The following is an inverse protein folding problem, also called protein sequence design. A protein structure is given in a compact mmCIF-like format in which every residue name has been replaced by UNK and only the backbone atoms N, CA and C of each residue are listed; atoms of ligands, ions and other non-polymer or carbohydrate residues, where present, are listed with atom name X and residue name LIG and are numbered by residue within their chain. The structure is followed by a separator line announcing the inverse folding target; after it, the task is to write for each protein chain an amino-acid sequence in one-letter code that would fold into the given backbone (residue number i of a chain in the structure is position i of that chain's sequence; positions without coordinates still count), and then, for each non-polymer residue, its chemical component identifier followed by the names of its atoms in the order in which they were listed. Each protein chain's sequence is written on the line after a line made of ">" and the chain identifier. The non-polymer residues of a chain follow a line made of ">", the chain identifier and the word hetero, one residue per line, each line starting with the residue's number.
data_IF_858432604416
#
_entry.id   IF_858432604416
#
_cell.length_a   1.000
_cell.length_b   1.000
_cell.length_c   1.000
_cell.angle_alpha   90.00
_cell.angle_beta   90.00
_cell.angle_gamma   90.00
#
_symmetry.space_group_name_H-M   'P 1'
#
loop_
_entity.id
_entity.type
_entity.pdbx_description
1 polymer ?
#
# COMPACT_ATOMS: atom_id res chain seq x y z
N UNK A 1 4.23 16.21 -25.10
CA UNK A 1 3.47 14.82 -24.96
C UNK A 1 4.84 13.83 -24.97
N UNK A 2 5.80 14.22 -26.12
CA UNK A 2 6.72 13.48 -26.37
C UNK A 2 7.51 13.34 -25.28
N UNK A 3 8.36 14.28 -24.50
CA UNK A 3 8.72 14.40 -23.39
C UNK A 3 8.84 13.35 -22.42
N UNK A 4 7.60 13.32 -22.05
CA UNK A 4 6.77 12.85 -20.93
C UNK A 4 6.91 10.90 -21.71
N UNK A 5 6.39 10.84 -22.58
CA UNK A 5 6.75 9.54 -23.29
C UNK A 5 8.33 8.75 -23.67
N UNK A 6 9.12 9.84 -23.47
CA UNK A 6 10.33 9.49 -23.13
C UNK A 6 10.78 9.07 -22.38
N UNK A 7 10.06 9.21 -20.94
CA UNK A 7 10.15 8.82 -19.94
C UNK A 7 9.16 7.52 -19.06
N UNK A 8 8.47 6.88 -20.04
CA UNK A 8 8.16 5.78 -19.51
C UNK A 8 9.02 4.67 -19.16
N UNK A 9 8.56 3.98 -18.38
CA UNK A 9 9.59 3.11 -17.45
C UNK A 9 10.16 3.37 -16.36
N UNK A 10 10.64 5.03 -15.78
CA UNK A 10 10.91 5.44 -14.57
C UNK A 10 10.24 5.41 -13.30
N UNK A 11 10.99 5.33 -12.49
CA UNK A 11 9.64 5.17 -11.05
C UNK A 11 9.49 6.65 -10.47
N UNK A 12 8.51 6.72 -10.54
CA UNK A 12 7.66 8.35 -9.63
C UNK A 12 7.44 7.87 -8.12
N UNK A 13 7.79 9.08 -7.30
CA UNK A 13 7.26 8.86 -5.95
C UNK A 13 6.10 10.16 -6.05
N UNK A 14 4.68 9.74 -5.79
CA UNK A 14 3.58 10.56 -5.55
C UNK A 14 3.31 10.57 -4.34
N UNK A 15 2.96 11.76 -3.91
CA UNK A 15 2.84 12.12 -2.79
C UNK A 15 1.47 11.60 -2.39
N UNK A 16 1.55 10.86 -1.25
CA UNK A 16 0.24 10.18 -0.54
C UNK A 16 -0.38 8.77 -1.34
N UNK A 17 0.67 8.74 -2.29
CA UNK A 17 0.37 7.36 -2.76
C UNK A 17 1.41 6.47 -2.45
N UNK A 18 2.58 6.93 -2.96
CA UNK A 18 3.53 6.28 -2.94
C UNK A 18 4.47 5.86 -4.18
N UNK A 19 5.36 5.13 -4.25
CA UNK A 19 6.16 5.02 -5.45
C UNK A 19 5.77 4.11 -6.73
N UNK A 20 5.81 4.68 -8.09
CA UNK A 20 5.09 3.43 -8.51
C UNK A 20 5.92 3.69 -10.24
N UNK A 21 5.68 2.56 -10.97
CA UNK A 21 6.90 2.78 -12.65
C UNK A 21 5.17 3.65 -13.49
N UNK A 22 5.91 4.57 -14.58
CA UNK A 22 4.97 4.98 -15.22
C UNK A 22 5.40 4.08 -16.65
N UNK A 23 4.21 3.72 -17.15
CA UNK A 23 3.51 2.95 -17.74
C UNK A 23 2.84 3.50 -19.04
N UNK A 24 2.50 4.94 -18.97
CA UNK A 24 1.55 5.47 -20.20
C UNK A 24 0.95 7.01 -20.06
N UNK A 25 1.58 7.91 -21.39
CA UNK A 25 1.67 9.11 -21.06
C UNK A 25 0.22 9.04 -22.29
N UNK A 26 -0.82 9.83 -22.36
CA UNK A 26 -1.86 10.14 -22.91
C UNK A 26 -3.06 10.40 -22.92
N UNK A 27 -3.95 10.87 -23.56
CA UNK A 27 -5.28 10.83 -23.55
C UNK A 27 -6.16 9.72 -23.08
N UNK A 28 -7.16 9.66 -22.03
CA UNK A 28 -7.34 8.52 -22.16
C UNK A 28 -9.10 8.72 -22.34
N UNK A 29 -10.31 7.37 -22.92
CA UNK A 29 -11.01 7.10 -23.58
C UNK A 29 -12.44 8.56 -22.41
N UNK A 30 -13.35 8.92 -23.10
CA UNK A 30 -14.10 9.68 -22.63
C UNK A 30 -13.86 10.78 -21.31
N UNK A 31 -12.29 10.96 -21.41
CA UNK A 31 -12.15 11.99 -20.27
C UNK A 31 -11.64 12.96 -20.99
N UNK A 32 -11.68 14.46 -20.48
CA UNK A 32 -11.03 15.28 -20.59
C UNK A 32 -9.56 15.68 -20.19
N UNK A 33 -8.55 15.79 -21.18
CA UNK A 33 -7.27 15.49 -21.35
C UNK A 33 -6.51 15.08 -20.86
N UNK A 34 -5.29 15.54 -20.49
CA UNK A 34 -3.82 13.91 -20.86
C UNK A 34 -3.96 13.47 -19.08
N UNK A 35 -3.46 11.82 -18.83
CA UNK A 35 -3.56 11.07 -17.87
C UNK A 35 -2.14 10.63 -18.27
N UNK A 36 -1.32 10.38 -16.82
CA UNK A 36 -0.06 9.32 -16.62
C UNK A 36 -0.80 7.97 -16.29
N UNK A 37 -0.27 6.96 -16.82
CA UNK A 37 -0.79 5.91 -16.37
C UNK A 37 0.48 4.97 -15.30
N UNK A 38 0.20 4.73 -14.41
CA UNK A 38 1.22 4.23 -13.49
C UNK A 38 0.76 3.17 -12.59
N UNK A 39 2.01 2.44 -12.48
CA UNK A 39 1.98 0.91 -11.82
C UNK A 39 2.62 1.31 -10.42
N UNK A 40 1.40 1.11 -9.45
CA UNK A 40 2.40 1.15 -7.58
C UNK A 40 2.57 -0.31 -7.61
N UNK A 41 2.82 -1.52 -8.40
CA UNK A 41 3.36 -2.60 -7.99
C UNK A 41 2.64 -2.85 -6.63
N UNK A 42 1.50 -2.78 -6.03
CA UNK A 42 0.98 -2.75 -4.51
C UNK A 42 -0.91 -2.56 -5.15
N UNK A 43 -1.50 -3.53 -4.44
CA UNK A 43 -3.09 -3.38 -4.37
C UNK A 43 -3.99 -1.79 -3.92
N UNK A 44 -2.96 -0.86 -3.82
CA UNK A 44 -3.37 0.51 -3.91
C UNK A 44 -3.95 1.28 -5.01
N UNK A 45 -3.79 0.99 -5.96
CA UNK A 45 -4.43 1.11 -7.14
C UNK A 45 -5.61 1.35 -7.45
N UNK A 46 -6.56 1.82 -8.72
CA UNK A 46 -8.14 1.44 -8.83
C UNK A 46 -7.99 0.59 -9.90
N UNK A 47 -7.19 0.49 -10.83
CA UNK A 47 -7.58 -0.58 -12.35
C UNK A 47 -6.24 -1.48 -12.71
N UNK A 48 -6.12 -2.06 -13.43
CA UNK A 48 -5.43 -3.09 -13.90
C UNK A 48 -4.49 -2.61 -14.98
N UNK A 49 -4.68 -1.15 -15.49
CA UNK A 49 -4.27 -0.61 -16.64
C UNK A 49 -5.31 -0.29 -17.57
N UNK A 50 -6.11 -1.06 -17.29
CA UNK A 50 -6.91 -0.69 -18.40
C UNK A 50 -8.48 0.45 -17.79
N UNK A 51 -9.14 0.97 -19.10
CA UNK A 51 -10.31 1.70 -18.80
C UNK A 51 -11.66 1.68 -19.78
N UNK A 52 -12.79 1.51 -19.31
CA UNK A 52 -13.82 1.44 -20.12
C UNK A 52 -13.67 0.28 -21.00
N UNK A 53 -13.00 -0.80 -20.98
CA UNK A 53 -12.71 -2.02 -21.98
C UNK A 53 -11.43 -1.74 -22.85
N UNK A 54 -10.66 -0.20 -23.10
CA UNK A 54 -9.82 -0.30 -23.85
C UNK A 54 -8.17 -0.23 -22.31
N UNK A 55 -7.52 -1.20 -23.42
CA UNK A 55 -6.26 -1.40 -22.26
C UNK A 55 -5.04 -0.16 -22.60
N UNK A 56 -4.70 0.54 -22.03
CA UNK A 56 -3.41 1.46 -22.15
C UNK A 56 -2.21 0.88 -21.27
N UNK A 57 -2.41 0.22 -20.40
CA UNK A 57 -0.86 -0.49 -20.26
C UNK A 57 -1.21 -1.72 -19.42
N UNK A 58 -0.43 -2.17 -19.13
CA UNK A 58 -0.32 -3.70 -18.04
C UNK A 58 0.42 -3.32 -16.62
N UNK A 59 -0.20 -3.93 -15.63
CA UNK A 59 -0.29 -3.75 -14.08
C UNK A 59 0.32 -4.78 -13.83
N UNK A 60 1.22 -4.55 -12.74
CA UNK A 60 1.52 -6.35 -11.74
C UNK A 60 0.69 -6.79 -11.09
N UNK A 61 -0.33 -6.03 -10.36
CA UNK A 61 -1.37 -6.28 -9.53
C UNK A 61 -2.89 -5.81 -10.25
N UNK A 62 -3.92 -6.89 -10.36
CA UNK A 62 -5.34 -6.01 -10.59
C UNK A 62 -5.71 -5.03 -10.18
N UNK A 63 -5.32 -4.23 -9.16
CA UNK A 63 -5.16 -3.06 -8.70
C UNK A 63 -4.23 -2.45 -8.41
N UNK A 64 -3.18 -2.72 -8.85
CA UNK A 64 -2.12 -1.47 -9.04
C UNK A 64 -1.82 -0.36 -10.03
N UNK A 65 -3.08 -0.45 -11.08
CA UNK A 65 -2.80 0.81 -12.23
C UNK A 65 -3.78 2.27 -11.07
N UNK A 66 -2.55 3.05 -11.74
CA UNK A 66 -3.82 4.28 -11.33
C UNK A 66 -3.31 5.06 -12.72
N UNK A 67 -4.55 5.93 -12.99
CA UNK A 67 -4.29 7.17 -14.03
C UNK A 67 -4.73 8.53 -12.96
N UNK A 68 -3.66 9.69 -13.37
CA UNK A 68 -3.46 10.62 -12.41
C UNK A 68 -3.14 11.75 -14.02
N UNK A 69 -3.71 12.61 -13.84
CA UNK A 69 -3.74 13.96 -13.98
C UNK A 69 -2.31 14.16 -14.65
N UNK A 70 -1.47 14.53 -15.91
CA UNK A 70 -0.55 14.43 -16.51
C UNK A 70 0.09 16.18 -15.57
N UNK A 71 -0.56 16.93 -15.28
CA UNK A 71 -0.05 18.24 -14.79
C UNK A 71 -0.05 18.21 -13.05
N UNK A 72 -0.49 17.01 -12.21
CA UNK A 72 -0.18 16.90 -11.45
C UNK A 72 0.98 16.01 -10.80
N UNK A 73 1.31 15.45 -12.14
CA UNK A 73 2.70 14.49 -11.42
C UNK A 73 3.93 14.81 -12.78
N UNK A 74 3.87 16.19 -13.77
CA UNK A 74 4.80 16.69 -14.36
C UNK A 74 6.01 16.92 -14.62
N UNK A 75 5.94 17.70 -13.16
CA UNK A 75 7.10 17.55 -11.99
C UNK A 75 8.16 16.95 -11.48
N UNK A 76 7.21 15.72 -11.09
CA UNK A 76 7.66 14.76 -10.79
C UNK A 76 8.76 13.43 -11.69
N UNK A 77 7.78 13.61 -13.35
CA UNK A 77 7.91 12.92 -14.45
C UNK A 77 9.43 13.17 -14.80
N UNK A 78 9.48 15.16 -14.93
CA UNK A 78 10.44 16.24 -15.77
C UNK A 78 11.89 16.14 -14.79
N UNK A 79 11.79 15.54 -12.86
CA UNK A 79 12.56 15.22 -12.04
C UNK A 79 13.19 13.77 -11.99
N UNK A 80 12.50 13.10 -12.47
CA UNK A 80 12.84 11.43 -12.59
C UNK A 80 13.92 11.39 -13.68
N UNK A 81 15.17 10.67 -13.17
CA UNK A 81 16.24 10.77 -13.89
C UNK A 81 16.23 9.02 -14.25
N UNK A 82 16.52 9.20 -15.45
CA UNK A 82 15.87 7.44 -16.60
C UNK A 82 16.86 5.99 -15.88
N UNK A 83 17.52 6.51 -14.68
CA UNK A 83 18.79 5.23 -13.89
C UNK A 83 18.20 4.65 -12.82
N UNK A 84 16.98 5.15 -11.90
CA UNK A 84 16.55 4.50 -10.86
C UNK A 84 15.70 3.16 -11.22
N UNK A 85 16.48 1.67 -12.17
CA UNK A 85 15.57 1.07 -12.61
C UNK A 85 16.14 -0.51 -11.52
N UNK A 86 17.14 -0.33 -10.64
CA UNK A 86 17.87 -1.25 -9.96
C UNK A 86 17.94 -1.02 -8.70
N UNK A 87 17.13 -0.95 -7.67
CA UNK A 87 17.59 -1.07 -5.90
C UNK A 87 16.57 -1.77 -5.42
N UNK A 88 16.73 -2.97 -5.34
CA UNK A 88 16.31 -4.34 -4.21
C UNK A 88 14.94 -4.51 -3.66
N UNK A 89 14.31 -5.49 -3.63
CA UNK A 89 13.74 -6.39 -3.19
C UNK A 89 14.09 -7.91 -3.15
N UNK A 90 14.70 -7.80 -1.71
CA UNK A 90 15.05 -9.15 -1.60
C UNK A 90 14.78 -9.09 0.16
N UNK A 91 14.36 -10.11 0.47
CA UNK A 91 13.47 -10.34 1.63
C UNK A 91 14.78 -10.21 2.67
N UNK A 92 14.44 -10.25 4.45
CA UNK A 92 14.96 -10.10 5.31
C UNK A 92 14.62 -11.58 5.82
N UNK A 93 15.48 -12.99 6.10
CA UNK A 93 15.63 -13.69 6.74
C UNK A 93 16.69 -13.73 7.50
N UNK A 94 16.12 -13.88 8.96
CA UNK A 94 17.13 -13.65 10.17
C UNK A 94 17.14 -15.46 10.81
N UNK A 95 18.57 -15.19 11.00
CA UNK A 95 19.45 -16.34 11.66
C UNK A 95 20.73 -15.64 11.96
N UNK A 96 20.83 -15.41 13.78
CA UNK A 96 21.60 -15.07 14.08
C UNK A 96 22.74 -16.05 14.36
N UNK A 97 24.39 -16.07 14.07
CA UNK A 97 25.15 -16.36 14.70
C UNK A 97 26.71 -15.76 14.94
N UNK A 98 26.83 -14.89 15.81
CA UNK A 98 28.21 -14.70 16.22
C UNK A 98 28.49 -15.91 17.24
N UNK A 99 30.26 -16.16 16.28
CA UNK A 99 31.41 -16.15 17.80
C UNK A 99 32.52 -15.49 17.05
N UNK A 100 33.34 -15.04 17.96
CA UNK A 100 34.44 -14.73 18.42
C UNK A 100 35.54 -15.54 19.05
N UNK A 101 36.88 -15.45 18.25
CA UNK A 101 38.31 -15.91 18.46
C UNK A 101 38.73 -17.16 19.05
N UNK A 102 39.92 -17.70 18.31
CA UNK A 102 41.12 -17.86 19.35
C UNK A 102 42.01 -19.04 18.89
N UNK A 103 43.13 -18.08 18.38
CA UNK A 103 44.29 -18.89 18.81
C UNK A 103 44.89 -20.52 18.49
N UNK A 104 46.17 -20.49 17.99
CA UNK A 104 47.05 -21.78 17.97
C UNK A 104 47.08 -22.11 17.02
N UNK A 105 49.07 -22.11 17.30
CA UNK A 105 50.03 -23.06 15.72
C UNK A 105 50.15 -23.94 16.18
N UNK A 106 51.27 -24.48 14.74
CA UNK A 106 51.73 -25.66 13.99
C UNK A 106 51.76 -26.48 13.28
N UNK A 107 52.34 -26.74 12.34
CA UNK A 107 52.19 -28.06 11.40
C UNK A 107 52.70 -28.11 10.39
N UNK A 108 54.18 -28.22 10.35
CA UNK A 108 55.17 -28.55 9.24
C UNK A 108 54.48 -29.92 8.59
N UNK A 109 53.77 -30.07 7.23
CA UNK A 109 53.77 -31.50 6.25
C UNK A 109 53.86 -31.12 5.39
N UNK A 110 55.26 -31.29 4.11
CA UNK A 110 54.97 -31.43 2.70
C UNK A 110 54.52 -32.50 2.12
N UNK A 111 53.83 -32.62 1.14
CA UNK A 111 54.04 -34.07 0.11
C UNK A 111 52.94 -33.78 -0.87
N UNK A 112 52.92 -32.87 -2.05
CA UNK A 112 53.27 -34.08 -3.00
C UNK A 112 52.22 -35.26 -3.50
N UNK A 113 51.53 -35.61 -4.77
CA UNK A 113 51.56 -34.79 -6.00
C UNK A 113 50.67 -35.74 -6.67
N UNK A 114 50.25 -35.10 -7.86
CA UNK A 114 50.06 -35.84 -9.37
C UNK A 114 50.18 -35.65 -10.53
N UNK A 115 50.94 -35.31 -11.96
CA UNK A 115 50.60 -35.04 -12.83
C UNK A 115 50.22 -35.68 -13.93
N UNK A 116 50.39 -34.78 -15.06
CA UNK A 116 50.47 -35.44 -16.45
C UNK A 116 51.51 -34.35 -17.22
N UNK A 117 52.72 -35.13 -17.17
CA UNK A 117 52.96 -35.83 -18.90
C UNK A 117 52.98 -35.27 -19.69
N UNK A 118 54.00 -34.84 -20.54
CA UNK A 118 55.41 -35.52 -20.70
C UNK A 118 55.94 -34.98 -22.37
N UNK A 119 57.12 -35.22 -22.82
CA UNK A 119 58.25 -36.40 -22.54
C UNK A 119 59.90 -35.63 -22.68
N UNK A 120 60.59 -36.24 -21.59
CA UNK A 120 61.96 -36.52 -22.29
C UNK A 120 62.41 -37.88 -21.36
N UNK A 121 63.04 -39.05 -21.88
CA UNK A 121 63.50 -39.99 -20.96
C UNK A 121 65.02 -40.02 -20.98
N UNK A 122 65.87 -40.01 -19.91
CA UNK A 122 67.41 -40.03 -19.73
C UNK A 122 67.18 -41.01 -19.13
N UNK A 123 68.04 -42.15 -20.41
CA UNK A 123 68.41 -43.59 -19.55
C UNK A 123 70.06 -44.19 -20.55
N UNK A 124 70.86 -44.17 -19.59
CA UNK A 124 71.88 -45.19 -19.39
C UNK A 124 72.36 -46.08 -20.10
N UNK A 125 72.95 -46.51 -20.40
CA UNK A 125 74.67 -46.75 -20.31
C UNK A 125 75.25 -47.33 -21.43
N UNK A 126 77.01 -47.45 -21.33
CA UNK A 126 77.68 -48.18 -21.82
C UNK A 126 77.96 -48.36 -23.14
N UNK A 127 79.21 -47.54 -23.69
CA UNK A 127 80.33 -48.34 -25.02
C UNK A 127 81.58 -47.50 -24.67
N UNK A 128 82.07 -48.79 -23.56
CA UNK A 128 83.58 -49.04 -24.63
C UNK A 128 84.58 -48.54 -25.57
N UNK A 129 85.51 -48.95 -24.99
CA UNK A 129 86.98 -48.19 -25.54
C UNK A 129 86.99 -48.36 -27.05
N UNK A 130 86.81 -47.22 -27.74
CA UNK A 130 87.94 -47.13 -28.97
C UNK A 130 88.63 -45.95 -29.12
N UNK A 131 89.65 -46.29 -29.21
CA UNK A 131 90.74 -45.21 -29.68
C UNK A 131 90.34 -44.36 -30.69
N UNK A 132 90.19 -42.89 -30.87
CA UNK A 132 90.61 -42.13 -31.81
C UNK A 132 90.53 -40.50 -31.24
N UNK A 133 92.09 -40.67 -30.91
CA UNK A 133 92.62 -39.27 -32.12
C UNK A 133 91.86 -37.73 -31.78
N UNK A 134 93.07 -36.72 -31.03
CA UNK A 134 92.75 -35.73 -31.13
C UNK A 134 92.69 -35.09 -32.79
N UNK A 135 91.83 -34.04 -33.01
CA UNK A 135 92.06 -33.42 -34.06
C UNK A 135 91.23 -31.95 -33.52
N UNK A 136 91.42 -31.32 -32.76
CA UNK A 136 91.40 -29.76 -32.79
C UNK A 136 91.40 -29.34 -34.09
N UNK A 137 90.40 -28.75 -34.88
CA UNK A 137 90.18 -28.22 -35.63
C UNK A 137 88.78 -27.80 -36.26
N UNK A 138 88.28 -26.90 -35.59
CA UNK A 138 86.73 -26.71 -35.39
C UNK A 138 86.93 -26.18 -36.82
N UNK A 139 86.23 -26.68 -38.26
CA UNK A 139 86.21 -26.18 -39.35
C UNK A 139 85.16 -25.07 -39.41
N UNK A 140 85.87 -23.96 -40.14
CA UNK A 140 85.19 -22.80 -40.46
C UNK A 140 84.22 -22.67 -40.53
N UNK A 141 84.16 -23.21 -40.97
CA UNK A 141 82.23 -23.73 -41.05
C UNK A 141 81.06 -23.92 -39.90
N UNK A 142 81.70 -24.33 -39.01
CA UNK A 142 81.04 -24.35 -37.51
C UNK A 142 81.38 -23.10 -37.05
N UNK A 143 81.84 -22.36 -37.00
CA UNK A 143 82.16 -21.19 -36.41
C UNK A 143 81.07 -20.13 -36.93
N UNK A 144 81.92 -20.48 -38.42
CA UNK A 144 80.22 -19.75 -39.08
C UNK A 144 78.93 -20.14 -38.94
N UNK A 145 78.24 -21.27 -38.59
CA UNK A 145 77.26 -21.45 -38.17
C UNK A 145 76.95 -21.13 -36.92
N UNK A 146 78.21 -21.12 -35.95
CA UNK A 146 77.87 -20.84 -34.40
C UNK A 146 77.42 -19.48 -34.75
N UNK A 147 78.06 -18.53 -34.88
CA UNK A 147 78.14 -17.17 -35.52
C UNK A 147 76.93 -16.44 -35.48
N UNK A 148 76.48 -17.37 -36.31
CA UNK A 148 74.76 -17.04 -36.92
C UNK A 148 74.06 -16.97 -35.92
N UNK A 149 74.18 -18.62 -35.45
CA UNK A 149 73.03 -19.15 -34.43
C UNK A 149 72.82 -17.39 -33.24
N UNK A 150 74.00 -17.50 -32.74
CA UNK A 150 74.13 -16.20 -31.54
C UNK A 150 74.09 -14.77 -32.02
N UNK A 151 73.94 -14.74 -33.36
CA UNK A 151 73.47 -13.20 -34.02
C UNK A 151 71.64 -13.81 -34.03
N UNK A 152 71.63 -14.77 -34.00
CA UNK A 152 69.77 -14.97 -33.99
C UNK A 152 69.03 -14.29 -32.84
N UNK A 153 70.05 -15.79 -30.97
CA UNK A 153 69.76 -15.27 -30.41
C UNK A 153 69.82 -13.75 -29.92
N UNK A 154 70.87 -13.02 -29.79
CA UNK A 154 70.81 -11.91 -29.70
C UNK A 154 69.35 -11.20 -30.33
N UNK A 155 69.41 -11.11 -31.73
CA UNK A 155 68.10 -10.30 -32.01
C UNK A 155 66.92 -10.66 -31.63
N UNK A 156 66.75 -12.54 -30.93
CA UNK A 156 65.40 -12.41 -30.35
C UNK A 156 65.68 -11.80 -28.90
N UNK A 157 67.08 -11.40 -28.35
CA UNK A 157 66.79 -11.28 -26.94
C UNK A 157 66.30 -9.87 -26.83
N UNK A 158 67.34 -9.33 -28.10
CA UNK A 158 66.96 -7.27 -28.16
C UNK A 158 64.95 -7.58 -28.50
N UNK A 159 64.58 -8.12 -29.35
CA UNK A 159 63.34 -8.03 -29.65
C UNK A 159 62.44 -8.78 -28.46
N UNK A 160 62.70 -9.01 -26.82
CA UNK A 160 62.08 -9.60 -26.00
C UNK A 160 62.18 -8.36 -24.91
N UNK A 161 63.39 -7.96 -24.86
CA UNK A 161 63.51 -6.59 -24.26
C UNK A 161 62.97 -5.44 -24.39
N UNK A 162 62.98 -5.19 -25.82
CA UNK A 162 61.77 -4.09 -26.50
C UNK A 162 60.24 -4.12 -26.27
N UNK A 163 59.82 -5.65 -25.95
CA UNK A 163 58.49 -6.04 -25.41
C UNK A 163 58.70 -6.20 -24.22
N UNK A 164 59.46 -6.01 -23.28
CA UNK A 164 59.39 -5.93 -21.94
C UNK A 164 59.23 -4.86 -21.69
N UNK A 165 60.04 -3.69 -22.84
CA UNK A 165 60.03 -2.19 -22.22
C UNK A 165 58.38 -1.81 -22.29
N UNK A 166 58.11 -2.21 -23.46
CA UNK A 166 56.27 -1.79 -23.17
C UNK A 166 56.22 -2.15 -22.66
N UNK A 167 55.94 -3.21 -22.14
CA UNK A 167 54.91 -3.65 -20.86
C UNK A 167 55.56 -2.83 -19.73
N UNK A 168 56.76 -2.88 -19.58
CA UNK A 168 57.12 -2.11 -18.51
C UNK A 168 55.87 -0.51 -18.22
N UNK A 169 56.74 0.11 -19.57
CA UNK A 169 55.88 1.27 -19.85
C UNK A 169 54.62 1.70 -19.63
N UNK A 170 53.95 0.55 -19.78
CA UNK A 170 52.18 0.24 -20.03
C UNK A 170 51.50 0.29 -18.16
N UNK A 171 52.88 -0.71 -17.39
CA UNK A 171 52.73 -0.66 -15.90
C UNK A 171 52.63 0.49 -15.43
N UNK A 172 53.54 1.05 -15.86
CA UNK A 172 54.07 2.62 -15.47
C UNK A 172 52.57 3.68 -15.48
N UNK A 173 52.09 3.64 -16.50
CA UNK A 173 51.21 4.10 -17.35
C UNK A 173 50.07 3.96 -16.31
N UNK A 174 49.45 2.63 -16.36
CA UNK A 174 48.41 2.15 -15.35
C UNK A 174 48.71 2.59 -13.83
N UNK A 175 49.54 2.38 -13.37
CA UNK A 175 49.99 3.00 -12.47
C UNK A 175 49.52 4.54 -11.83
N UNK A 176 50.55 5.85 -12.33
CA UNK A 176 50.16 7.03 -12.44
C UNK A 176 48.05 6.84 -12.55
N UNK A 177 47.53 6.37 -13.29
CA UNK A 177 45.75 6.13 -13.69
C UNK A 177 44.95 5.81 -11.81
N UNK A 178 45.56 4.84 -11.67
CA UNK A 178 45.27 4.40 -10.29
C UNK A 178 45.71 5.64 -8.92
N UNK A 179 47.06 6.41 -9.50
CA UNK A 179 46.97 7.45 -8.46
C UNK A 179 46.36 8.35 -8.30
N UNK A 180 46.11 8.92 -9.63
CA UNK A 180 44.87 9.98 -10.22
C UNK A 180 43.45 9.26 -9.48
N UNK A 181 43.22 8.25 -9.39
CA UNK A 181 42.43 7.72 -8.83
C UNK A 181 41.94 7.85 -7.33
N UNK A 182 43.13 7.32 -7.06
CA UNK A 182 42.76 7.57 -5.30
C UNK A 182 42.01 8.70 -4.30
N UNK A 183 42.49 9.55 -4.64
CA UNK A 183 42.12 11.14 -4.06
C UNK A 183 40.68 11.11 -4.68
N UNK A 184 39.95 10.58 -5.67
CA UNK A 184 38.92 10.75 -6.16
C UNK A 184 37.85 9.65 -5.01
N UNK A 185 38.72 8.42 -4.92
CA UNK A 185 37.88 7.56 -4.04
C UNK A 185 37.88 7.86 -2.45
N UNK A 186 38.99 8.50 -2.01
CA UNK A 186 39.26 9.06 -0.71
C UNK A 186 38.26 10.10 -0.08
N UNK A 187 37.60 10.86 -1.49
CA UNK A 187 37.07 12.19 -1.26
C UNK A 187 35.25 11.38 -1.08
N UNK A 188 34.91 10.45 -2.30
CA UNK A 188 33.75 9.41 -2.21
C UNK A 188 33.58 9.01 -0.45
N UNK A 189 34.43 8.56 0.10
CA UNK A 189 34.54 7.78 0.95
C UNK A 189 34.44 8.58 2.28
N UNK A 190 34.46 9.53 2.50
CA UNK A 190 34.63 11.09 3.21
C UNK A 190 32.88 11.66 2.90
N UNK A 191 32.65 11.49 1.75
CA UNK A 191 31.24 11.96 1.07
C UNK A 191 30.14 10.82 1.98
N UNK A 192 30.61 9.50 2.18
CA UNK A 192 29.85 8.18 2.54
C UNK A 192 30.04 8.39 3.82
N UNK A 193 30.74 8.67 4.20
CA UNK A 193 31.04 8.62 5.83
C UNK A 193 29.85 9.68 6.61
N UNK A 194 29.94 11.27 6.11
CA UNK A 194 29.17 12.14 6.37
C UNK A 194 27.17 11.63 5.80
N UNK A 195 27.68 11.05 4.48
CA UNK A 195 25.84 10.87 4.41
C UNK A 195 25.28 9.95 5.74
N UNK A 196 26.74 9.02 6.02
CA UNK A 196 26.32 7.72 6.80
C UNK A 196 25.54 8.58 8.45
N UNK A 197 26.53 9.46 8.83
CA UNK A 197 26.11 9.89 10.14
C UNK A 197 25.12 11.30 9.68
N UNK A 198 24.46 11.47 8.26
CA UNK A 198 23.35 12.67 8.84
C UNK A 198 22.05 11.51 8.97
N UNK A 199 22.39 10.51 7.64
CA UNK A 199 21.39 9.29 8.35
C UNK A 199 21.23 8.91 9.63
N UNK A 200 22.44 8.56 10.67
CA UNK A 200 22.30 8.15 11.97
C UNK A 200 21.84 9.60 12.52
N UNK A 201 21.83 10.68 12.23
CA UNK A 201 21.30 11.88 13.33
C UNK A 201 19.54 12.26 12.73
N UNK A 202 19.60 11.99 11.79
CA UNK A 202 17.93 12.08 11.13
C UNK A 202 17.27 11.19 11.89
N UNK A 203 17.96 9.80 11.48
CA UNK A 203 17.25 8.45 12.00
C UNK A 203 16.62 8.96 13.92
N UNK A 204 18.08 9.32 14.84
CA UNK A 204 17.92 9.63 16.19
C UNK A 204 16.57 10.59 16.15
N UNK A 205 16.51 11.79 15.66
CA UNK A 205 15.82 12.76 15.25
C UNK A 205 14.66 12.15 15.38
N UNK A 206 14.23 11.82 14.55
CA UNK A 206 12.77 11.26 14.15
C UNK A 206 12.30 9.78 15.32
N UNK A 207 12.99 9.38 15.66
CA UNK A 207 12.72 8.25 16.95
C UNK A 207 12.80 8.73 18.21
N UNK A 208 13.50 10.18 18.11
CA UNK A 208 12.69 10.88 19.33
C UNK A 208 11.47 11.72 19.64
N UNK A 209 11.38 12.51 18.14
CA UNK A 209 9.80 12.74 17.56
C UNK A 209 8.84 11.94 17.98
N UNK A 210 9.24 10.68 17.10
CA UNK A 210 7.82 9.77 17.53
C UNK A 210 7.98 9.04 18.64
N UNK A 211 8.45 9.11 19.79
CA UNK A 211 8.70 8.28 21.21
C UNK A 211 7.67 9.81 21.92
N UNK A 212 8.33 10.89 21.73
CA UNK A 212 7.39 12.03 22.14
C UNK A 212 5.92 12.42 21.48
N UNK A 213 5.49 12.13 20.91
CA UNK A 213 4.13 11.90 20.16
C UNK A 213 3.24 10.81 20.53
N UNK A 214 4.25 9.93 21.20
CA UNK A 214 3.34 8.22 21.52
C UNK A 214 3.32 8.79 22.52
N UNK A 215 3.91 9.49 23.54
CA UNK A 215 3.77 9.57 25.26
C UNK A 215 2.55 10.83 25.36
N UNK A 216 2.90 12.06 24.31
CA UNK A 216 1.29 13.06 24.18
C UNK A 216 0.03 11.99 23.97
N UNK A 217 0.13 11.61 23.01
CA UNK A 217 -0.85 10.09 22.10
C UNK A 217 -1.47 9.35 23.77
N UNK A 218 -0.47 8.93 24.34
CA UNK A 218 -0.69 7.98 25.70
C UNK A 218 -1.50 8.77 26.59
N UNK A 219 -0.93 9.79 27.32
CA UNK A 219 -1.44 10.97 27.97
C UNK A 219 -2.77 11.43 27.70
N UNK A 220 -3.30 11.85 26.32
CA UNK A 220 -4.60 12.08 25.99
C UNK A 220 -5.32 11.17 25.73
N UNK A 221 -5.40 10.00 25.63
CA UNK A 221 -5.78 8.46 25.66
C UNK A 221 -6.31 7.89 27.09
N UNK A 222 -5.05 8.13 28.37
CA UNK A 222 -5.67 8.32 29.81
C UNK A 222 -6.54 9.28 30.06
N UNK A 223 -6.41 10.29 30.12
CA UNK A 223 -7.25 11.69 30.00
C UNK A 223 -8.79 11.54 29.64
N UNK A 224 -8.77 10.72 28.04
CA UNK A 224 -10.26 10.27 27.68
C UNK A 224 -10.89 9.27 27.88
N UNK A 225 -9.63 8.04 28.90
CA UNK A 225 -10.69 7.01 29.77
C UNK A 225 -11.11 7.43 30.95
N UNK A 226 -9.98 8.61 31.47
CA UNK A 226 -10.58 8.58 32.82
C UNK A 226 -12.36 10.24 32.37
N UNK A 227 -12.00 10.82 31.34
CA UNK A 227 -13.36 11.48 31.52
C UNK A 227 -14.62 10.68 30.96
N UNK A 228 -14.19 9.47 30.09
CA UNK A 228 -15.54 8.23 29.84
C UNK A 228 -15.77 7.79 31.11
N UNK A 229 -14.76 7.37 32.35
CA UNK A 229 -15.14 7.08 33.26
C UNK A 229 -15.99 8.04 34.22
N UNK A 230 -15.87 9.21 34.32
CA UNK A 230 -16.88 10.10 34.64
C UNK A 230 -17.56 10.38 34.12
N UNK A 231 -18.05 10.53 33.15
CA UNK A 231 -19.50 10.60 32.12
C UNK A 231 -20.21 9.28 32.95
N UNK A 232 -19.38 7.77 32.71
CA UNK A 232 -20.53 6.82 32.64
C UNK A 232 -20.61 6.90 34.41
N UNK A 233 -20.20 7.58 35.48
CA UNK A 233 -20.53 7.68 36.32
C UNK A 233 -21.95 8.76 36.85
N UNK A 234 -21.15 9.61 36.18
CA UNK A 234 -22.74 10.62 36.15
C UNK A 234 -23.54 10.43 35.64
N UNK A 235 -24.07 9.45 34.55
CA UNK A 235 -24.99 8.62 33.88
C UNK A 235 -26.04 7.94 34.96
N UNK A 236 -24.94 7.01 35.38
CA UNK A 236 -25.97 5.84 36.32
C UNK A 236 -26.26 6.97 37.59
N UNK A 237 -25.66 7.91 38.15
CA UNK A 237 -26.19 8.77 38.80
C UNK A 237 -27.39 9.78 38.39
N UNK A 238 -27.44 10.05 37.05
CA UNK A 238 -28.79 10.67 36.41
C UNK A 238 -29.73 9.72 36.59
N UNK A 239 -29.70 8.54 36.33
CA UNK A 239 -30.64 7.22 35.85
C UNK A 239 -31.23 7.20 37.14
N UNK A 240 -30.19 6.86 38.27
CA UNK A 240 -30.28 6.79 40.15
C UNK A 240 -31.41 7.78 40.43
N UNK A 241 -30.95 9.29 39.98
CA UNK A 241 -32.20 10.41 40.49
C UNK A 241 -33.38 10.34 39.63
N UNK A 242 -33.43 9.77 38.25
CA UNK A 242 -34.90 9.51 38.05
C UNK A 242 -35.71 8.98 38.39
N UNK A 243 -34.89 7.54 38.47
CA UNK A 243 -35.96 6.73 39.41
C UNK A 243 -36.38 7.07 40.79
N UNK A 244 -35.36 8.10 41.59
CA UNK A 244 -35.90 8.49 42.83
C UNK A 244 -36.84 9.26 42.69
N UNK A 245 -36.78 10.18 41.50
CA UNK A 245 -38.06 11.50 41.10
C UNK A 245 -39.12 10.69 40.61
N UNK A 246 -39.15 9.52 40.00
CA UNK A 246 -40.26 9.03 39.47
C UNK A 246 -40.80 8.44 40.68
N UNK A 247 -40.39 7.39 41.61
CA UNK A 247 -40.71 6.90 42.96
C UNK A 247 -41.68 7.79 43.61
N UNK A 248 -40.68 9.16 44.01
CA UNK A 248 -41.52 10.61 44.42
C UNK A 248 -43.20 10.89 43.92
N UNK A 249 -42.52 10.47 42.85
CA UNK A 249 -44.16 11.30 41.76
C UNK A 249 -44.99 10.32 41.58
N UNK A 250 -44.92 9.10 41.54
CA UNK A 250 -45.53 7.80 41.83
C UNK A 250 -45.98 7.83 43.43
N UNK A 251 -45.51 7.89 44.24
CA UNK A 251 -45.71 8.07 45.73
C UNK A 251 -47.09 8.83 45.94
N UNK A 252 -46.86 10.06 45.42
CA UNK A 252 -47.29 11.01 45.45
C UNK A 252 -49.12 11.00 44.62
N UNK A 253 -48.63 10.28 43.56
CA UNK A 253 -50.18 10.41 42.80
C UNK A 253 -50.86 9.07 43.30
N UNK A 254 -50.09 7.77 43.80
CA UNK A 254 -51.26 6.85 43.87
C UNK A 254 -52.02 7.21 44.76
N UNK A 255 -51.71 7.82 46.00
CA UNK A 255 -53.18 8.04 46.83
C UNK A 255 -54.79 8.92 46.43
N UNK A 256 -54.06 9.34 45.26
CA UNK A 256 -55.31 9.97 44.32
C UNK A 256 -56.01 9.70 43.37
N UNK A 257 -54.79 8.91 42.60
CA UNK A 257 -55.05 8.26 41.14
C UNK A 257 -55.77 6.80 41.48
N UNK A 258 -55.43 5.54 42.32
CA UNK A 258 -55.55 4.70 43.07
C UNK A 258 -57.17 4.61 43.35
N UNK A 259 -57.83 5.09 43.89
CA UNK A 259 -58.86 5.00 44.26
C UNK A 259 -59.63 5.34 42.62
N UNK A 260 -59.81 6.34 42.28
CA UNK A 260 -59.93 6.70 41.11
C UNK A 260 -60.22 5.23 39.57
N UNK A 261 -58.63 4.55 40.30
CA UNK A 261 -58.60 3.72 39.02
C UNK A 261 -59.14 2.44 39.08
N UNK A 262 -59.75 2.05 40.79
CA UNK A 262 -60.30 1.32 41.07
C UNK A 262 -62.31 1.41 40.85
N UNK A 263 -62.57 2.71 40.91
CA UNK A 263 -63.75 2.91 40.65
C UNK A 263 -63.87 3.01 38.96
N UNK A 264 -62.57 3.29 38.36
CA UNK A 264 -63.04 2.61 36.85
C UNK A 264 -63.25 1.54 36.20
N UNK A 265 -62.48 0.67 36.88
CA UNK A 265 -62.46 -0.58 37.14
C UNK A 265 -63.64 -1.39 36.87
N UNK A 266 -64.30 -0.87 38.24
CA UNK A 266 -65.46 -1.42 38.70
C UNK A 266 -66.48 -0.75 37.71
N UNK A 267 -66.67 0.52 37.07
CA UNK A 267 -67.58 0.98 36.17
C UNK A 267 -67.23 -0.27 34.70
N UNK A 268 -65.98 -0.27 34.46
CA UNK A 268 -65.71 -0.55 33.04
C UNK A 268 -66.74 -2.56 33.28
N UNK A 269 -66.16 -2.63 34.73
CA UNK A 269 -67.11 -4.66 34.89
C UNK A 269 -68.52 -4.22 34.98
N UNK A 270 -69.28 -3.19 35.31
CA UNK A 270 -70.69 -3.17 35.23
C UNK A 270 -70.67 -2.65 33.76
N UNK A 271 -69.85 -2.17 33.19
CA UNK A 271 -70.50 -1.79 31.59
C UNK A 271 -70.86 -3.00 30.75
N UNK A 272 -69.47 -4.12 31.12
CA UNK A 272 -69.48 -5.08 30.19
C UNK A 272 -70.34 -6.26 30.66
N UNK A 273 -70.99 -6.00 31.99
CA UNK A 273 -71.99 -6.82 32.46
C UNK A 273 -73.61 -6.25 31.88
N UNK A 274 -73.98 -5.30 31.95
CA UNK A 274 -74.80 -4.77 31.09
C UNK A 274 -75.10 -4.76 29.55
N UNK A 275 -73.84 -4.57 29.01
CA UNK A 275 -74.00 -5.05 27.63
C UNK A 275 -74.10 -6.22 27.16
N UNK A 276 -73.64 -7.58 28.22
CA UNK A 276 -74.25 -8.69 28.20
C UNK A 276 -75.34 -9.17 28.21
N UNK A 277 -76.09 -7.85 29.06
CA UNK A 277 -77.66 -8.45 29.59
C UNK A 277 -78.40 -7.81 28.44
N UNK A 278 -78.02 -6.74 27.56
CA UNK A 278 -78.43 -6.32 26.49
C UNK A 278 -78.39 -6.97 25.56
N UNK A 279 -77.69 -7.41 24.59
CA UNK A 279 -77.29 -9.03 23.87
C UNK A 279 -78.36 -10.19 24.37
N UNK A 280 -78.28 -10.51 25.87
CA UNK A 280 -79.39 -11.64 25.94
C UNK A 280 -80.76 -11.08 25.90
N UNK A 281 -80.85 -9.75 25.88
CA UNK A 281 -82.34 -9.32 26.22
C UNK A 281 -82.77 -9.11 24.64
N UNK A 282 -81.64 -8.81 23.78
CA UNK A 282 -81.66 -8.51 22.44
C UNK A 282 -81.98 -10.15 21.77
N UNK A 283 -81.61 -11.28 22.15
CA UNK A 283 -81.55 -12.77 21.58
C UNK A 283 -82.98 -13.07 22.25
N UNK A 284 -83.41 -12.65 23.05
CA UNK A 284 -85.10 -12.82 23.59
C UNK A 284 -86.15 -12.36 23.42
N UNK A 285 -86.10 -11.20 22.09
CA UNK A 285 -86.78 -10.43 21.59
C UNK A 285 -86.95 -10.90 20.12
N UNK A 286 -86.23 -11.61 19.24
CA UNK A 286 -86.06 -11.96 18.08
C UNK A 286 -87.50 -13.53 17.75
N UNK A 287 -88.63 -12.70 17.43
CA UNK A 287 -89.78 -13.71 17.03
C UNK A 287 -89.24 -13.63 15.45
N UNK A 288 -89.35 -14.61 14.48
CA UNK A 288 -88.96 -14.68 12.82
C UNK A 288 -90.49 -13.98 12.31
N UNK A 289 -90.43 -12.69 12.01
CA UNK A 289 -91.44 -12.31 10.89
C UNK A 289 -90.81 -12.66 9.58
N UNK A 290 -90.84 -13.52 9.17
CA UNK A 290 -90.72 -13.65 7.46
C UNK A 290 -91.72 -12.89 6.52
N UNK A 291 -90.70 -12.10 6.04
CA UNK A 291 -90.97 -11.48 4.46
C UNK A 291 -90.04 -12.22 3.28
N UNK A 292 -90.88 -12.59 2.37
CA UNK A 292 -90.10 -13.34 1.23
C UNK A 292 -89.92 -12.30 0.29
N UNK A 293 -89.00 -11.71 -0.50
CA UNK A 293 -89.63 -11.41 -2.09
C UNK A 293 -89.42 -10.25 -2.43
N UNK A 294 -88.49 -9.34 -3.36
CA UNK A 294 -87.96 -9.99 -4.57
C UNK A 294 -86.67 -8.80 -4.74
N UNK A 295 -85.47 -9.19 -5.36
CA UNK A 295 -84.86 -8.63 -6.04
C UNK A 295 -83.26 -9.22 -6.01
N UNK A 296 -82.29 -9.63 -6.78
CA UNK A 296 -80.80 -9.67 -6.62
C UNK A 296 -80.72 -8.43 -7.69
N UNK A 297 -79.77 -8.06 -6.66
CA UNK A 297 -78.49 -7.34 -7.45
C UNK A 297 -77.63 -6.07 -6.53
N UNK A 298 -76.48 -6.21 -6.34
CA UNK A 298 -75.71 -4.99 -5.80
C UNK A 298 -75.56 -4.78 -4.34
N UNK A 299 -74.28 -5.13 -3.76
CA UNK A 299 -73.80 -4.98 -2.70
C UNK A 299 -73.44 -3.68 -2.85
N UNK A 300 -74.37 -2.43 -2.51
CA UNK A 300 -74.19 -1.01 -1.53
C UNK A 300 -73.65 -1.23 -0.20
N UNK A 301 -71.88 -1.05 -0.42
CA UNK A 301 -71.37 -0.62 0.37
C UNK A 301 -71.65 0.86 1.29
N UNK A 302 -71.80 0.94 2.73
CA UNK A 302 -72.16 2.22 3.51
C UNK A 302 -71.50 2.88 2.59
N UNK A 303 -72.39 4.16 2.79
CA UNK A 303 -71.23 5.23 2.25
C UNK A 303 -69.93 5.84 2.82
N UNK A 304 -68.76 5.41 2.43
CA UNK A 304 -67.64 5.92 2.82
C UNK A 304 -67.81 7.73 3.12
N UNK A 305 -67.62 7.85 4.60
CA UNK A 305 -67.53 9.39 4.36
C UNK A 305 -66.61 9.96 3.67
N UNK A 306 -66.71 10.90 2.79
CA UNK A 306 -66.08 11.59 2.24
C UNK A 306 -66.03 12.84 2.72
N UNK A 307 -65.09 13.48 3.40
CA UNK A 307 -64.83 14.66 3.82
C UNK A 307 -64.93 15.72 2.37
N UNK A 308 -65.42 16.74 2.55
CA UNK A 308 -66.00 18.12 1.80
C UNK A 308 -65.11 18.30 1.14
N UNK A 309 -63.14 18.35 2.36
CA UNK A 309 -62.35 18.77 1.57
C UNK A 309 -61.42 18.08 1.73
N UNK A 310 -60.63 17.24 0.80
CA UNK A 310 -59.37 16.40 1.01
C UNK A 310 -58.71 17.24 1.26
N UNK A 311 -58.55 17.41 2.75
CA UNK A 311 -57.86 17.56 3.65
C UNK A 311 -56.32 16.87 3.52
N UNK A 312 -55.59 17.18 2.25
CA UNK A 312 -54.76 16.67 2.75
C UNK A 312 -53.52 16.81 3.92
N UNK A 313 -53.23 15.80 4.59
CA UNK A 313 -52.46 15.92 5.89
C UNK A 313 -51.26 16.58 5.43
N UNK A 314 -50.46 16.54 4.46
CA UNK A 314 -49.79 16.89 4.03
C UNK A 314 -49.07 18.66 3.74
N UNK A 315 -50.75 18.91 3.22
CA UNK A 315 -50.83 20.42 2.80
C UNK A 315 -50.20 21.24 4.35
N UNK A 316 -49.02 22.18 3.75
CA UNK A 316 -49.13 22.85 4.85
C UNK A 316 -47.72 22.47 5.75
N UNK A 317 -47.07 21.11 5.65
CA UNK A 317 -46.09 20.98 6.19
C UNK A 317 -44.49 21.36 4.75
N UNK A 318 -43.58 21.81 5.14
CA UNK A 318 -42.32 22.57 4.91
C UNK A 318 -42.01 20.92 4.20
N UNK A 319 -41.72 20.44 3.26
CA UNK A 319 -40.91 19.18 3.14
C UNK A 319 -39.91 18.92 3.38
N UNK A 320 -39.87 18.12 4.20
CA UNK A 320 -38.23 17.94 4.99
C UNK A 320 -37.89 16.50 4.01
N UNK A 321 -36.54 16.99 3.79
CA UNK A 321 -35.98 16.13 2.99
C UNK A 321 -34.64 14.95 4.05
N UNK A 322 -34.80 13.91 3.91
CA UNK A 322 -34.44 12.89 4.56
C UNK A 322 -32.48 12.52 4.43
N UNK A 323 -32.55 12.93 3.49
CA UNK A 323 -30.52 13.05 2.18
C UNK A 323 -29.94 13.92 3.14
N UNK A 324 -30.19 15.48 3.46
CA UNK A 324 -29.94 16.26 4.16
C UNK A 324 -30.51 17.06 5.50
N UNK A 325 -31.21 16.55 5.87
CA UNK A 325 -32.02 16.65 7.35
C UNK A 325 -32.60 18.64 7.58
N UNK A 326 -32.90 18.79 6.11
CA UNK A 326 -33.46 20.16 6.10
C UNK A 326 -34.71 20.41 5.38
N UNK A 327 -35.68 21.18 6.03
CA UNK A 327 -36.65 21.35 5.48
C UNK A 327 -36.92 22.19 3.99
N UNK A 328 -37.86 22.91 3.11
CA UNK A 328 -38.32 23.34 1.85
C UNK A 328 -38.12 22.50 1.08
N UNK A 329 -38.05 21.16 0.68
CA UNK A 329 -37.45 19.95 -0.42
C UNK A 329 -37.75 18.57 0.10
N UNK A 330 -38.09 17.97 -1.16
CA UNK A 330 -38.42 16.27 -0.97
C UNK A 330 -37.26 15.78 -1.36
N UNK A 331 -36.65 14.47 -0.60
CA UNK A 331 -35.12 13.68 -0.80
C UNK A 331 -35.31 13.14 -2.51
N UNK A 332 -36.13 13.42 -3.47
CA UNK A 332 -36.31 13.10 -4.61
C UNK A 332 -36.04 14.15 -5.18
N UNK A 333 -35.60 15.42 -5.41
CA UNK A 333 -35.66 17.09 -5.66
C UNK A 333 -34.77 17.74 -5.05
N UNK A 334 -34.18 17.14 -4.01
CA UNK A 334 -32.84 17.68 -2.86
C UNK A 334 -31.93 18.14 -4.07
N UNK A 335 -31.36 19.42 -4.23
CA UNK A 335 -30.73 20.52 -4.71
C UNK A 335 -29.75 20.31 -3.96
N UNK A 336 -29.14 19.73 -2.93
CA UNK A 336 -27.96 19.12 -2.29
C UNK A 336 -27.83 17.75 -2.53
N UNK A 337 -28.62 17.07 -3.62
CA UNK A 337 -28.30 15.69 -3.94
C UNK A 337 -26.82 16.04 -4.82
N UNK A 338 -25.61 15.86 -4.53
CA UNK A 338 -24.33 15.42 -4.70
C UNK A 338 -24.18 14.17 -6.12
N UNK A 339 -24.25 14.69 -7.55
CA UNK A 339 -24.43 13.23 -8.20
C UNK A 339 -23.57 12.30 -7.53
N UNK A 340 -24.60 11.37 -7.64
CA UNK A 340 -24.03 9.97 -7.24
C UNK A 340 -22.85 9.48 -8.66
N UNK A 341 -22.19 8.97 -8.36
CA UNK A 341 -20.53 9.00 -9.04
C UNK A 341 -21.26 6.64 -9.31
N UNK A 342 -20.81 5.96 -10.09
CA UNK A 342 -21.18 4.53 -10.18
C UNK A 342 -20.53 3.65 -9.65
N UNK A 343 -20.81 4.16 -7.99
CA UNK A 343 -20.54 3.37 -7.33
C UNK A 343 -21.23 3.62 -5.89
N UNK A 344 -22.31 4.75 -6.01
CA UNK A 344 -23.00 5.18 -4.99
C UNK A 344 -22.82 5.78 -3.58
N UNK A 345 -21.74 6.81 -3.87
CA UNK A 345 -21.10 7.47 -2.80
C UNK A 345 -21.31 8.91 -2.86
N UNK A 346 -22.01 9.89 -1.93
CA UNK A 346 -21.79 11.04 -1.87
C UNK A 346 -20.35 11.70 -2.01
N UNK A 347 -20.43 12.93 -2.81
CA UNK A 347 -19.42 13.76 -3.30
C UNK A 347 -18.84 14.83 -2.32
N UNK A 348 -19.31 15.07 -1.18
CA UNK A 348 -18.71 16.78 -0.41
C UNK A 348 -19.20 18.09 -1.30
N UNK A 349 -19.85 18.89 -0.95
CA UNK A 349 -20.19 20.47 -1.57
C UNK A 349 -18.44 20.81 -1.96
N UNK A 350 -17.27 20.62 -1.34
CA UNK A 350 -15.98 21.23 -2.22
C UNK A 350 -15.87 21.10 -2.66
N UNK A 351 -16.00 20.06 -3.61
CA UNK A 351 -15.78 19.49 -5.04
C UNK A 351 -16.34 19.95 -6.43
N UNK A 352 -17.50 20.65 -5.93
CA UNK A 352 -18.93 21.45 -6.87
C UNK A 352 -18.28 23.16 -7.40
N UNK A 353 -17.28 23.46 -6.43
CA UNK A 353 -16.46 24.76 -6.45
C UNK A 353 -15.34 24.67 -6.96
N UNK A 354 -14.62 24.04 -8.24
CA UNK A 354 -14.08 24.57 -9.33
C UNK A 354 -13.99 23.90 -11.14
#
# INVERSE_FOLDING_TARGET
>A
MERYQKKIGCFLHIPNVGRGLLKYVGPVKNKPGTYAGIDLLANIGKNDGSFQGVRYFESEYPQSGLFIQLQKVAALIDNASNGDSRRSTLPVDFTIDTRVSSGGSSGSVRRTLVENCSPTPARRSRTESTRAHSTDSATDLDLAILSNRNRELLQRVEKQDEEIAKYKKLLDDQRVVLEELQPTIDGYEESLKDLEAEISRLRAQLAFETEQQKRQKQYFESEHEQLLAVVDELHEEIKANERRVANEARSKIEPTHGPLRKELEEAHNRIAVLERQLDQAAVATTSPTTYKDDTASTVESLPIYRAKHKIDAAAGRESWCALCERSGHESIDCPYELPLNDKGKSISADELLF
#
